data_IF_488111654511
#
_entry.id   IF_488111654511
#
_cell.length_a   1.000
_cell.length_b   1.000
_cell.length_c   1.000
_cell.angle_alpha   90.00
_cell.angle_beta   90.00
_cell.angle_gamma   90.00
#
_symmetry.space_group_name_H-M   'P 1'
#
loop_
_entity.id
_entity.type
_entity.pdbx_description
1 polymer ?
#
# COMPACT_ATOMS: atom_id res chain seq x y z
N UNK A 1 29.87 3.46 77.97
CA UNK A 1 31.02 3.17 77.68
C UNK A 1 30.03 2.58 76.20
N UNK A 2 30.70 3.47 74.90
CA UNK A 2 30.72 2.71 73.41
C UNK A 2 29.51 2.42 72.65
N UNK A 3 29.26 3.54 71.74
CA UNK A 3 28.88 3.41 70.87
C UNK A 3 28.35 2.53 70.24
N UNK A 4 27.49 1.85 68.99
CA UNK A 4 27.43 2.91 68.14
C UNK A 4 25.76 2.83 66.55
N UNK A 5 25.87 4.44 66.28
CA UNK A 5 24.42 3.97 65.36
C UNK A 5 24.91 2.99 64.03
N UNK A 6 23.97 2.64 63.44
CA UNK A 6 23.20 2.42 61.84
C UNK A 6 21.91 2.60 61.53
N UNK A 7 21.44 3.36 61.01
CA UNK A 7 20.40 3.39 60.26
C UNK A 7 20.67 2.64 58.85
N UNK A 8 19.70 1.40 58.82
CA UNK A 8 19.77 0.76 57.10
C UNK A 8 18.27 1.48 57.04
N UNK A 9 17.78 1.87 56.11
CA UNK A 9 16.56 2.34 54.86
C UNK A 9 16.60 0.73 54.10
N UNK A 10 16.01 0.50 53.77
CA UNK A 10 15.79 -0.68 53.01
C UNK A 10 14.35 -0.74 51.90
N UNK A 11 14.00 0.38 51.37
CA UNK A 11 13.20 0.43 50.12
C UNK A 11 12.28 -1.06 50.27
N UNK A 12 11.16 -1.07 50.53
CA UNK A 12 10.17 -1.81 50.33
C UNK A 12 9.71 -1.07 49.22
N UNK A 13 9.99 -1.46 47.80
CA UNK A 13 9.80 -1.46 46.66
C UNK A 13 8.03 -1.64 46.08
N UNK A 14 7.92 -0.54 46.06
CA UNK A 14 6.68 -0.32 45.17
C UNK A 14 6.34 -1.67 43.86
N UNK A 15 5.73 -2.98 44.54
CA UNK A 15 5.22 -3.16 42.92
C UNK A 15 3.79 -2.78 42.81
N UNK A 16 3.87 -1.83 42.11
CA UNK A 16 2.81 -1.98 42.12
C UNK A 16 2.75 -2.38 40.49
N UNK A 17 1.83 -3.70 40.44
CA UNK A 17 0.77 -4.55 39.19
C UNK A 17 0.52 -3.50 38.70
N UNK A 18 1.70 -2.95 37.57
CA UNK A 18 0.87 -2.34 36.20
C UNK A 18 0.53 -3.67 35.32
N UNK A 19 -0.75 -4.42 35.45
CA UNK A 19 -1.27 -5.34 34.38
C UNK A 19 -1.29 -4.26 32.89
N UNK A 20 0.31 -4.28 32.65
CA UNK A 20 0.36 -3.94 31.08
C UNK A 20 -0.85 -4.81 30.22
N UNK A 21 -1.73 -4.77 29.84
CA UNK A 21 -2.52 -5.39 28.83
C UNK A 21 -2.28 -5.51 27.73
N UNK A 22 -1.36 -6.30 27.51
CA UNK A 22 -1.06 -6.85 26.13
C UNK A 22 -2.53 -7.59 25.21
N UNK A 23 -3.07 -6.23 24.57
CA UNK A 23 -4.27 -6.56 23.97
C UNK A 23 -3.63 -7.46 22.69
N UNK A 24 -3.73 -8.59 23.46
CA UNK A 24 -3.40 -9.71 22.03
C UNK A 24 -4.57 -9.37 21.16
N UNK A 25 -4.43 -8.75 19.58
CA UNK A 25 -5.69 -8.58 19.01
C UNK A 25 -5.45 -10.43 18.96
N UNK A 26 -6.92 -10.63 19.05
CA UNK A 26 -7.66 -11.84 18.75
C UNK A 26 -7.40 -11.98 17.47
N UNK A 27 -7.48 -12.42 16.89
CA UNK A 27 -7.08 -12.73 15.26
C UNK A 27 -9.11 -13.03 14.86
N UNK A 28 -9.61 -12.49 14.49
CA UNK A 28 -10.67 -12.99 13.78
C UNK A 28 -11.05 -13.87 13.08
N UNK A 29 -11.36 -15.07 12.98
CA UNK A 29 -11.43 -15.74 12.80
C UNK A 29 -11.52 -15.98 11.24
N UNK A 30 -11.04 -16.34 9.96
CA UNK A 30 -11.50 -16.14 8.50
C UNK A 30 -11.10 -14.64 7.81
N UNK A 31 -10.23 -13.76 8.91
CA UNK A 31 -9.79 -13.02 7.74
C UNK A 31 -8.25 -12.93 7.34
N UNK A 32 -8.39 -13.29 5.97
CA UNK A 32 -6.97 -13.34 5.39
C UNK A 32 -5.67 -12.66 6.03
N UNK A 33 -4.69 -13.72 6.46
CA UNK A 33 -3.62 -12.68 7.08
C UNK A 33 -2.81 -11.68 5.90
N UNK A 34 -2.88 -10.56 6.74
CA UNK A 34 -2.01 -9.50 5.77
C UNK A 34 -1.11 -8.99 6.09
N UNK A 35 -0.18 -8.82 5.17
CA UNK A 35 1.25 -7.41 5.86
C UNK A 35 0.86 -6.39 5.25
N UNK A 36 0.92 -5.57 6.00
CA UNK A 36 0.59 -4.41 5.57
C UNK A 36 1.17 -3.36 4.68
N UNK A 37 2.45 -3.35 5.08
CA UNK A 37 3.54 -2.89 3.97
C UNK A 37 3.46 -3.46 2.80
N UNK A 38 2.92 -4.66 2.08
CA UNK A 38 2.97 -4.79 1.21
C UNK A 38 1.67 -4.79 0.00
N UNK A 39 0.25 -4.54 1.25
CA UNK A 39 -0.61 -4.07 0.83
C UNK A 39 -0.56 -3.05 0.44
N UNK A 40 0.05 -1.42 1.29
CA UNK A 40 -0.07 -0.38 0.76
C UNK A 40 1.03 -0.15 -0.74
N UNK A 41 1.68 -1.55 -1.07
CA UNK A 41 3.10 -1.08 -2.48
C UNK A 41 1.35 -1.52 -3.36
N UNK A 42 0.87 -2.19 -2.99
CA UNK A 42 -0.20 -2.72 -4.02
C UNK A 42 -0.83 -1.49 -4.19
N UNK A 43 -2.14 -0.68 -3.08
CA UNK A 43 -1.94 0.12 -3.79
C UNK A 43 -1.12 1.71 -4.47
N UNK A 44 -0.28 1.89 -4.51
CA UNK A 44 0.51 3.04 -5.06
C UNK A 44 -0.21 3.32 -6.33
N UNK A 45 -0.20 3.98 -6.69
CA UNK A 45 -0.49 4.49 -8.77
C UNK A 45 0.43 4.37 -9.21
N UNK A 46 2.28 4.40 -9.41
CA UNK A 46 3.03 3.96 -9.81
C UNK A 46 2.84 4.49 -11.60
N UNK A 47 2.29 5.26 -11.70
CA UNK A 47 1.58 6.23 -13.13
C UNK A 47 2.73 6.22 -13.81
N UNK A 48 3.55 6.00 -14.93
CA UNK A 48 4.62 5.96 -15.47
C UNK A 48 5.74 5.89 -14.39
N UNK A 49 5.67 4.89 -13.16
CA UNK A 49 6.27 5.03 -12.26
C UNK A 49 6.25 5.48 -10.86
N UNK A 50 6.64 4.94 -9.91
CA UNK A 50 6.52 5.83 -8.57
C UNK A 50 7.70 7.11 -8.48
N UNK A 51 7.20 7.89 -8.49
CA UNK A 51 8.49 8.91 -7.97
C UNK A 51 8.97 9.17 -6.40
N UNK A 52 9.98 8.85 -6.25
CA UNK A 52 10.68 9.24 -5.38
C UNK A 52 11.61 10.81 -5.52
N UNK A 53 11.36 11.77 -4.33
CA UNK A 53 12.42 12.77 -4.41
C UNK A 53 12.91 13.12 -3.74
N UNK A 54 14.24 13.18 -3.83
CA UNK A 54 15.88 13.69 -2.95
C UNK A 54 15.08 14.90 -1.64
N UNK A 55 15.21 14.21 -0.45
CA UNK A 55 15.00 15.02 0.81
C UNK A 55 13.07 15.47 0.76
N UNK A 56 13.00 16.08 2.29
CA UNK A 56 11.78 16.71 2.54
C UNK A 56 10.91 16.24 1.80
N UNK A 57 10.58 14.87 1.35
CA UNK A 57 8.91 14.75 0.66
C UNK A 57 8.40 14.22 1.79
N UNK A 58 6.82 14.41 1.24
CA UNK A 58 6.28 13.89 2.82
C UNK A 58 4.39 13.29 1.78
N UNK A 59 5.00 13.43 0.60
CA UNK A 59 3.26 12.94 -0.26
C UNK A 59 3.84 11.43 -0.46
N UNK A 60 2.74 10.69 0.47
CA UNK A 60 2.93 9.38 0.23
C UNK A 60 2.05 9.14 -0.67
N UNK A 61 1.06 9.47 -0.96
CA UNK A 61 0.11 9.15 -2.13
C UNK A 61 -0.91 10.08 -2.39
N UNK A 62 -1.57 9.75 -3.89
CA UNK A 62 -2.76 10.37 -3.90
C UNK A 62 -3.81 9.59 -4.59
N UNK A 63 -4.86 9.80 -4.77
CA UNK A 63 -6.29 9.15 -5.47
C UNK A 63 -7.03 10.37 -5.59
N UNK A 64 -7.77 10.19 -6.72
CA UNK A 64 -8.41 10.91 -7.79
C UNK A 64 -9.95 11.01 -6.66
N UNK A 65 -10.32 11.78 -7.31
CA UNK A 65 -11.87 12.50 -5.87
C UNK A 65 -12.54 11.10 -6.38
N UNK A 66 -13.38 10.45 -7.45
CA UNK A 66 -13.80 9.22 -7.20
C UNK A 66 -13.43 7.94 -6.55
N UNK A 67 -11.98 7.87 -6.07
CA UNK A 67 -11.49 6.61 -5.39
C UNK A 67 -11.79 7.33 -3.97
N UNK A 68 -12.18 7.45 -3.40
CA UNK A 68 -13.15 7.94 -1.68
C UNK A 68 -12.88 6.72 -1.15
N UNK A 69 -13.60 5.61 -1.22
CA UNK A 69 -13.79 4.22 -0.69
C UNK A 69 -12.23 3.24 -0.67
N UNK A 70 -11.15 3.67 -1.93
CA UNK A 70 -9.97 2.57 -1.88
C UNK A 70 -9.20 3.80 -0.90
N UNK A 71 -9.48 5.34 -1.05
CA UNK A 71 -8.70 6.14 0.12
C UNK A 71 -8.37 5.72 1.38
N UNK A 72 -9.78 5.38 2.10
CA UNK A 72 -10.64 5.25 3.31
C UNK A 72 -9.76 3.99 3.74
N UNK A 73 -9.49 3.21 2.94
CA UNK A 73 -8.95 1.28 2.95
C UNK A 73 -7.48 2.26 2.99
N UNK A 74 -7.14 3.13 2.62
CA UNK A 74 -5.52 2.82 1.89
C UNK A 74 -5.06 4.03 3.63
N UNK A 75 -5.92 4.49 4.03
CA UNK A 75 -5.75 5.30 5.12
C UNK A 75 -5.67 4.48 6.53
N UNK A 76 -6.72 3.39 6.63
CA UNK A 76 -6.64 2.20 6.97
C UNK A 76 -5.08 1.57 7.39
N UNK A 77 -4.90 1.12 6.28
CA UNK A 77 -3.61 0.25 6.18
C UNK A 77 -2.16 1.60 6.65
N UNK A 78 -2.42 2.69 6.26
CA UNK A 78 -1.42 3.25 7.12
C UNK A 78 -1.38 3.28 8.03
N UNK A 79 -2.33 3.76 8.85
CA UNK A 79 -2.69 3.94 10.54
C UNK A 79 -2.10 2.43 11.41
N UNK A 80 -2.37 1.53 10.50
CA UNK A 80 -1.95 0.28 10.94
C UNK A 80 -0.23 -0.31 10.74
N UNK A 81 0.03 0.41 9.80
CA UNK A 81 1.52 0.51 9.39
C UNK A 81 2.24 1.40 10.54
N UNK A 82 1.81 2.74 10.87
CA UNK A 82 2.33 2.96 11.87
C UNK A 82 2.17 2.82 13.33
N UNK A 83 1.15 1.79 13.68
CA UNK A 83 0.87 1.00 14.89
C UNK A 83 1.73 -0.44 14.81
N UNK A 84 1.91 -0.95 13.58
CA UNK A 84 2.44 -2.24 13.67
C UNK A 84 4.13 -1.76 13.59
N UNK A 85 5.04 -0.56 13.41
CA UNK A 85 6.62 -0.39 13.02
C UNK A 85 6.37 0.10 14.21
N UNK A 86 5.56 1.11 15.20
CA UNK A 86 5.42 2.39 16.28
C UNK A 86 6.17 3.50 15.37
N UNK A 87 5.96 3.87 14.28
CA UNK A 87 6.49 4.81 13.62
C UNK A 87 5.77 6.26 14.34
N UNK A 88 6.60 7.02 14.72
CA UNK A 88 6.49 8.36 15.30
C UNK A 88 6.03 9.47 14.83
N UNK A 89 4.65 8.82 13.80
CA UNK A 89 4.17 10.24 12.51
C UNK A 89 3.00 10.73 13.06
N UNK A 90 2.37 12.08 12.08
CA UNK A 90 1.14 12.22 11.95
C UNK A 90 0.71 12.01 10.34
N UNK A 91 -0.69 11.32 10.21
CA UNK A 91 -1.13 11.16 8.67
C UNK A 91 -1.71 12.33 8.42
N UNK A 92 -1.54 13.23 7.55
CA UNK A 92 -2.05 14.47 7.21
C UNK A 92 -2.83 14.30 5.89
N UNK A 93 -4.65 14.34 5.70
CA UNK A 93 -4.90 14.25 4.84
C UNK A 93 -5.60 15.56 4.02
N UNK A 94 -5.36 15.75 3.11
CA UNK A 94 -6.04 16.90 2.18
C UNK A 94 -6.75 16.57 1.06
N UNK A 95 -8.09 17.37 0.71
CA UNK A 95 -8.61 17.14 0.08
C UNK A 95 -8.22 18.12 -1.36
N UNK A 96 -7.52 18.39 -2.08
CA UNK A 96 -7.33 19.67 -3.25
C UNK A 96 -8.27 19.84 -3.63
N UNK A 97 -8.93 21.41 -3.39
CA UNK A 97 -10.03 22.65 -4.16
C UNK A 97 -9.76 22.15 -6.12
N UNK A 98 -9.11 22.02 -6.71
CA UNK A 98 -8.36 22.10 -7.90
C UNK A 98 -7.93 20.15 -7.95
N UNK A 99 -9.00 19.78 -8.75
CA UNK A 99 -8.10 18.58 -9.08
C UNK A 99 -9.09 17.30 -8.78
N UNK A 100 -9.35 17.39 -7.60
CA UNK A 100 -10.18 16.73 -6.00
C UNK A 100 -9.79 15.93 -5.77
N UNK A 101 -8.08 15.53 -5.64
CA UNK A 101 -7.36 14.67 -5.03
C UNK A 101 -7.62 14.84 -3.88
N UNK A 102 -7.34 13.51 -3.55
CA UNK A 102 -7.01 13.02 -2.30
C UNK A 102 -5.72 12.45 -2.14
N UNK A 103 -4.98 13.56 -1.14
CA UNK A 103 -3.37 13.54 -0.39
C UNK A 103 -3.44 13.09 0.80
N UNK A 104 -2.54 11.93 0.42
CA UNK A 104 -2.01 11.50 2.33
C UNK A 104 -0.45 11.85 2.10
N UNK A 105 -0.37 12.25 3.90
CA UNK A 105 1.10 13.33 3.81
C UNK A 105 1.38 12.73 4.95
N UNK A 106 2.81 12.26 5.21
CA UNK A 106 3.47 11.70 5.89
C UNK A 106 5.54 11.66 5.74
N UNK A 107 6.17 12.54 6.39
CA UNK A 107 7.55 12.18 5.71
C UNK A 107 7.81 10.81 6.01
N UNK A 108 7.51 10.26 7.62
CA UNK A 108 8.41 9.22 7.91
C UNK A 108 7.52 8.16 7.22
N UNK A 109 6.43 7.97 6.67
CA UNK A 109 5.81 7.13 6.35
C UNK A 109 6.36 7.12 4.90
N UNK A 110 6.39 8.22 3.78
CA UNK A 110 6.80 8.74 2.95
C UNK A 110 8.34 7.64 2.68
N UNK A 111 9.27 8.41 3.58
CA UNK A 111 10.32 7.18 4.04
C UNK A 111 10.41 5.97 3.55
N UNK A 112 9.68 5.46 5.03
CA UNK A 112 9.68 3.95 4.98
C UNK A 112 8.69 3.00 3.83
N UNK A 113 7.93 3.35 2.99
CA UNK A 113 7.21 3.30 2.13
C UNK A 113 8.26 2.89 0.66
N UNK A 114 8.87 4.06 0.66
CA UNK A 114 9.79 4.60 -0.43
C UNK A 114 11.01 3.50 -0.31
N UNK A 115 11.30 2.95 1.05
CA UNK A 115 12.59 1.90 1.55
C UNK A 115 12.57 0.88 0.81
N UNK A 116 11.01 0.18 0.08
CA UNK A 116 10.52 -1.01 -0.25
C UNK A 116 11.36 -1.27 -1.92
N UNK A 117 12.04 -0.07 -2.44
CA UNK A 117 12.43 0.36 -3.46
C UNK A 117 13.44 0.22 -4.18
N UNK A 118 14.30 -0.58 -5.22
CA UNK A 118 15.97 0.29 -4.92
C UNK A 118 15.97 1.30 -6.38
N UNK A 119 16.85 2.29 -5.54
CA UNK A 119 17.18 3.45 -6.44
C UNK A 119 18.41 4.10 -6.26
N UNK A 120 18.58 5.05 -6.98
CA UNK A 120 20.16 5.56 -6.90
C UNK A 120 20.13 7.30 -7.34
N UNK A 121 19.71 8.13 -6.81
CA UNK A 121 19.87 9.65 -7.26
C UNK A 121 21.11 10.10 -7.70
N UNK A 122 21.80 9.38 -7.82
CA UNK A 122 23.13 10.01 -8.72
C UNK A 122 23.18 9.33 -9.98
N UNK A 123 21.97 8.45 -10.30
CA UNK A 123 22.21 7.61 -11.38
C UNK A 123 20.32 8.54 -12.54
N UNK A 124 20.01 9.52 -11.85
CA UNK A 124 18.73 10.17 -12.23
C UNK A 124 19.32 11.38 -12.36
N UNK A 125 18.72 11.90 -14.09
CA UNK A 125 18.63 13.23 -14.52
C UNK A 125 17.63 13.97 -14.21
N UNK A 126 16.35 13.71 -13.26
CA UNK A 126 15.53 14.02 -13.21
C UNK A 126 15.55 15.32 -12.28
N UNK A 127 14.56 16.14 -12.05
CA UNK A 127 14.05 16.92 -11.40
C UNK A 127 13.20 17.56 -10.73
N UNK A 128 12.43 17.76 -10.05
CA UNK A 128 11.44 18.60 -9.57
C UNK A 128 11.49 20.09 -8.56
N UNK A 129 10.76 20.71 -9.06
CA UNK A 129 9.84 21.87 -8.29
C UNK A 129 9.17 21.42 -7.07
N UNK A 130 9.27 21.93 -6.18
CA UNK A 130 8.54 21.31 -4.88
C UNK A 130 6.98 22.89 -4.54
N UNK A 131 7.51 23.65 -5.75
CA UNK A 131 6.58 24.98 -5.44
C UNK A 131 7.04 25.44 -6.97
N UNK A 132 5.72 26.70 -7.11
CA UNK A 132 6.58 27.54 -8.71
C UNK A 132 7.58 28.05 -8.04
N UNK A 133 8.86 28.60 -8.88
CA UNK A 133 10.09 28.94 -8.65
C UNK A 133 10.48 28.74 -7.29
N UNK A 134 10.89 27.37 -7.20
CA UNK A 134 11.46 27.07 -5.96
C UNK A 134 12.90 26.03 -6.34
N UNK A 135 13.55 26.08 -5.30
CA UNK A 135 14.71 25.35 -5.77
C UNK A 135 14.31 23.84 -6.36
N UNK A 136 15.34 23.26 -7.74
CA UNK A 136 14.99 21.90 -7.85
C UNK A 136 16.01 20.90 -7.30
N UNK A 137 14.97 19.80 -6.55
CA UNK A 137 15.24 18.83 -6.13
C UNK A 137 15.50 17.67 -6.81
N UNK A 138 16.28 16.91 -6.75
CA UNK A 138 16.77 15.03 -7.91
C UNK A 138 15.80 14.17 -6.78
N UNK A 139 15.10 13.46 -8.19
CA UNK A 139 13.89 12.88 -8.16
C UNK A 139 14.18 11.37 -8.82
N UNK A 140 14.10 10.38 -8.95
CA UNK A 140 14.08 9.21 -9.75
C UNK A 140 12.19 8.54 -9.80
N UNK A 141 12.14 7.97 -10.93
CA UNK A 141 11.26 6.98 -11.34
C UNK A 141 11.43 5.53 -11.05
N UNK A 142 11.20 4.99 -10.37
CA UNK A 142 11.67 3.58 -10.08
C UNK A 142 9.60 2.88 -10.00
N UNK A 143 10.21 1.62 -9.92
CA UNK A 143 8.70 0.37 -10.00
C UNK A 143 9.11 -0.79 -8.61
N UNK A 144 8.11 -1.28 -8.00
CA UNK A 144 8.05 -2.07 -7.26
C UNK A 144 8.34 -3.48 -8.20
N UNK A 145 9.59 -4.18 -7.86
CA UNK A 145 10.68 -5.38 -8.73
C UNK A 145 9.63 -6.34 -7.72
N UNK A 146 9.57 -7.45 -8.41
CA UNK A 146 9.27 -8.97 -7.87
C UNK A 146 10.11 -9.49 -7.12
N UNK A 147 11.83 -9.00 -6.81
CA UNK A 147 12.36 -9.22 -5.68
C UNK A 147 11.78 -8.76 -4.64
N UNK A 148 11.11 -7.80 -4.11
CA UNK A 148 10.85 -7.50 -2.67
C UNK A 148 10.15 -8.82 -2.44
N UNK A 149 9.75 -9.51 -3.15
CA UNK A 149 9.20 -10.58 -2.70
C UNK A 149 10.24 -11.63 -2.20
N UNK A 150 11.51 -12.03 -2.67
CA UNK A 150 12.26 -12.73 -2.38
C UNK A 150 12.57 -13.22 -0.76
N UNK A 151 12.54 -14.29 -0.52
CA UNK A 151 13.17 -14.44 1.26
C UNK A 151 11.42 -13.88 1.70
N UNK A 152 10.25 -13.60 1.34
CA UNK A 152 8.88 -13.64 2.16
C UNK A 152 7.82 -14.67 1.56
N UNK A 153 7.55 -15.03 2.98
CA UNK A 153 6.57 -15.88 2.78
C UNK A 153 5.33 -15.27 1.37
N UNK A 154 4.32 -16.42 0.96
CA UNK A 154 3.29 -16.11 0.16
C UNK A 154 2.84 -15.35 0.62
N UNK A 155 2.36 -15.02 1.69
CA UNK A 155 1.52 -13.73 2.44
C UNK A 155 1.75 -12.75 1.72
N UNK A 156 3.07 -12.34 1.79
CA UNK A 156 3.80 -11.01 1.30
C UNK A 156 3.13 -10.59 0.10
N UNK A 157 3.09 -11.37 -1.17
CA UNK A 157 2.78 -11.36 -2.50
C UNK A 157 0.91 -11.26 -2.45
N UNK A 158 0.20 -11.74 -1.87
CA UNK A 158 -1.22 -12.28 -1.77
C UNK A 158 -1.77 -10.86 -0.81
N UNK A 159 -0.84 -10.17 -0.08
CA UNK A 159 -0.87 -8.61 0.74
C UNK A 159 -1.12 -7.96 -0.66
N UNK A 160 0.13 -7.93 -1.62
CA UNK A 160 0.18 -6.91 -2.57
C UNK A 160 -0.82 -6.76 -2.97
N UNK A 161 -1.31 -8.07 -3.72
CA UNK A 161 -2.33 -8.66 -4.22
C UNK A 161 -3.83 -8.16 -4.23
N UNK A 162 -4.07 -8.21 -2.77
CA UNK A 162 -5.31 -7.31 -1.98
C UNK A 162 -4.82 -5.86 -2.15
N UNK A 163 -4.22 -5.04 -2.16
CA UNK A 163 -4.02 -3.96 -1.94
C UNK A 163 -4.12 -3.45 -3.25
N UNK A 164 -3.57 -3.91 -4.59
CA UNK A 164 -4.07 -3.73 -6.15
C UNK A 164 -5.41 -3.95 -6.17
N UNK A 165 -5.85 -5.16 -5.72
CA UNK A 165 -7.54 -5.19 -6.24
C UNK A 165 -8.28 -3.91 -5.83
N UNK A 166 -7.75 -3.52 -3.84
CA UNK A 166 -8.24 -2.64 -3.17
C UNK A 166 -8.29 -1.50 -3.94
N UNK A 167 -7.82 -1.00 -4.83
CA UNK A 167 -7.51 0.09 -5.90
C UNK A 167 -7.89 0.05 -6.95
N UNK A 168 -7.54 -0.95 -7.93
CA UNK A 168 -7.34 -1.07 -9.03
C UNK A 168 -8.90 -2.57 -9.80
N UNK A 169 -8.98 -3.08 -8.67
CA UNK A 169 -9.45 -4.57 -8.81
C UNK A 169 -11.41 -4.50 -8.95
N UNK A 170 -12.00 -4.84 -10.24
CA UNK A 170 -13.02 -5.19 -10.93
C UNK A 170 -13.52 -6.31 -10.63
N UNK A 171 -14.16 -6.93 -10.78
CA UNK A 171 -15.46 -8.33 -10.21
C UNK A 171 -16.17 -7.99 -11.90
N UNK A 172 -16.53 -8.89 -12.84
CA UNK A 172 -17.31 -9.39 -14.02
C UNK A 172 -18.23 -10.38 -13.32
N UNK A 173 -17.92 -11.44 -13.23
CA UNK A 173 -18.72 -12.14 -13.10
C UNK A 173 -18.17 -12.98 -11.42
N UNK A 174 -18.92 -14.40 -11.38
CA UNK A 174 -18.32 -15.13 -9.60
C UNK A 174 -17.03 -15.24 -9.85
N UNK A 175 -16.19 -15.42 -10.66
CA UNK A 175 -15.07 -15.90 -10.45
C UNK A 175 -14.35 -15.19 -11.76
N UNK A 176 -14.93 -14.06 -12.17
CA UNK A 176 -13.69 -13.84 -13.36
C UNK A 176 -13.86 -12.18 -12.88
N UNK A 177 -12.71 -12.04 -12.62
CA UNK A 177 -11.86 -10.85 -12.07
C UNK A 177 -11.52 -9.88 -13.05
N UNK A 178 -10.86 -8.77 -12.54
CA UNK A 178 -9.30 -7.78 -13.48
C UNK A 178 -9.19 -6.44 -12.36
N UNK A 179 -8.04 -6.39 -13.28
CA UNK A 179 -7.32 -4.46 -13.25
C UNK A 179 -7.31 -4.17 -14.22
N UNK A 180 -7.46 -2.52 -13.96
CA UNK A 180 -7.30 -1.57 -14.67
C UNK A 180 -6.47 -0.38 -14.35
N UNK A 181 -5.57 0.05 -15.00
CA UNK A 181 -4.52 1.28 -14.75
C UNK A 181 -4.71 1.80 -15.96
N UNK A 182 -3.78 3.24 -15.89
CA UNK A 182 -3.54 3.81 -16.66
C UNK A 182 -1.78 4.23 -16.76
N UNK A 183 -1.25 3.93 -18.38
CA UNK A 183 0.07 3.93 -18.37
C UNK A 183 1.14 2.88 -17.00
N UNK A 184 0.91 2.38 -16.46
CA UNK A 184 1.52 1.16 -15.31
C UNK A 184 1.53 -0.16 -16.06
N UNK A 185 2.21 -0.10 -17.41
CA UNK A 185 2.60 -1.57 -17.42
C UNK A 185 2.96 -2.45 -16.65
N UNK A 186 4.47 -2.09 -16.18
CA UNK A 186 5.19 -2.71 -15.21
C UNK A 186 4.25 -3.29 -14.16
N UNK A 187 3.32 -2.68 -13.69
CA UNK A 187 2.33 -3.06 -12.06
C UNK A 187 1.55 -4.13 -13.15
N UNK A 188 0.95 -4.20 -13.59
CA UNK A 188 0.13 -5.13 -14.65
C UNK A 188 1.06 -6.30 -14.73
N UNK A 189 2.00 -6.09 -15.80
CA UNK A 189 2.90 -7.15 -15.56
C UNK A 189 3.25 -8.33 -14.31
N UNK A 190 3.36 -7.19 -13.91
CA UNK A 190 3.77 -7.91 -11.82
C UNK A 190 2.60 -9.01 -11.42
N UNK A 191 1.56 -8.30 -11.73
CA UNK A 191 0.14 -8.76 -11.46
C UNK A 191 -0.23 -9.92 -12.05
N UNK A 192 -0.18 -9.70 -13.09
CA UNK A 192 0.29 -11.04 -14.11
C UNK A 192 0.83 -12.18 -13.65
N UNK A 193 1.95 -12.03 -13.09
CA UNK A 193 2.98 -12.55 -12.75
C UNK A 193 2.29 -13.48 -11.61
N UNK A 194 2.41 -12.71 -10.58
CA UNK A 194 1.51 -13.24 -9.30
C UNK A 194 0.15 -13.81 -9.51
N UNK A 195 -0.54 -14.26 -10.50
CA UNK A 195 -1.78 -13.94 -10.40
C UNK A 195 -1.63 -15.46 -11.32
N UNK A 196 -0.67 -15.81 -12.15
CA UNK A 196 -0.56 -17.12 -12.40
C UNK A 196 0.11 -18.44 -11.46
N UNK A 197 1.62 -17.44 -10.72
CA UNK A 197 1.91 -18.25 -9.32
C UNK A 197 0.90 -18.76 -8.80
N UNK A 198 -0.65 -18.21 -8.64
CA UNK A 198 -1.21 -18.30 -7.46
C UNK A 198 -2.32 -18.92 -8.09
N UNK A 199 -2.38 -20.04 -9.43
CA UNK A 199 -3.10 -20.51 -9.98
C UNK A 199 -4.32 -20.00 -10.78
N UNK A 200 -4.09 -18.80 -11.13
CA UNK A 200 -5.50 -18.05 -12.04
C UNK A 200 -4.76 -18.51 -13.51
N UNK A 201 -6.06 -18.89 -13.82
CA UNK A 201 -6.27 -19.30 -14.99
C UNK A 201 -6.55 -18.26 -16.08
N UNK A 202 -6.64 -18.37 -17.59
CA UNK A 202 -7.13 -17.54 -18.51
C UNK A 202 -6.58 -15.92 -18.12
N UNK A 203 -5.12 -16.04 -17.10
CA UNK A 203 -4.71 -14.70 -17.33
C UNK A 203 -3.98 -13.98 -19.13
N UNK A 204 -5.05 -12.66 -19.11
CA UNK A 204 -4.69 -12.33 -19.97
C UNK A 204 -4.34 -10.69 -19.82
N UNK A 205 -3.24 -10.01 -20.56
CA UNK A 205 -3.37 -8.74 -20.37
C UNK A 205 -3.26 -8.09 -22.06
N UNK A 206 -4.07 -7.10 -21.84
CA UNK A 206 -4.72 -6.20 -23.33
C UNK A 206 -4.23 -4.73 -22.37
N UNK A 207 -3.78 -3.67 -23.81
CA UNK A 207 -3.38 -2.48 -23.49
C UNK A 207 -4.58 -1.91 -24.76
N UNK A 208 -5.04 -0.63 -24.18
CA UNK A 208 -5.70 -0.09 -25.21
C UNK A 208 -4.96 0.19 -26.73
N UNK A 209 -5.65 1.20 -27.45
CA UNK A 209 -5.11 1.77 -28.27
C UNK A 209 -3.91 2.33 -28.45
N UNK A 210 -2.73 1.87 -28.83
CA UNK A 210 -1.45 2.90 -28.44
C UNK A 210 -1.47 3.86 -28.89
N UNK A 211 -1.87 4.83 -29.96
CA UNK A 211 -2.23 6.21 -30.07
C UNK A 211 -3.15 6.54 -28.53
N UNK A 212 -4.05 6.06 -27.97
CA UNK A 212 -4.65 6.57 -26.76
C UNK A 212 -3.65 7.03 -26.03
N UNK A 213 -3.60 8.37 -25.14
CA UNK A 213 -3.44 8.86 -24.19
C UNK A 213 -4.28 9.66 -22.73
N UNK A 214 -4.34 8.87 -21.99
CA UNK A 214 -3.50 7.64 -21.68
C UNK A 214 -3.28 6.11 -22.24
N UNK A 215 -2.75 5.59 -22.38
CA UNK A 215 -2.92 4.09 -22.63
C UNK A 215 -3.38 3.23 -21.51
N UNK A 216 -4.16 3.00 -21.41
CA UNK A 216 -4.89 2.01 -20.73
C UNK A 216 -4.37 0.53 -20.62
N UNK A 217 -4.58 -0.43 -19.65
CA UNK A 217 -3.82 -1.71 -19.30
C UNK A 217 -5.12 -2.17 -18.58
N UNK A 218 -4.94 -3.24 -19.11
CA UNK A 218 -6.08 -4.71 -18.29
C UNK A 218 -5.91 -5.35 -18.21
N UNK A 219 -5.87 -6.29 -17.09
CA UNK A 219 -5.72 -7.81 -16.35
C UNK A 219 -6.67 -8.40 -16.71
N UNK A 220 -7.31 -9.45 -17.00
CA UNK A 220 -8.34 -10.18 -16.92
C UNK A 220 -7.98 -11.55 -16.61
N UNK A 221 -8.71 -12.16 -15.53
CA UNK A 221 -8.68 -13.79 -15.03
C UNK A 221 -9.83 -14.05 -14.37
N UNK A 222 -9.60 -15.55 -14.56
CA UNK A 222 -10.36 -16.49 -14.02
C UNK A 222 -9.48 -17.34 -12.52
N UNK A 223 -10.24 -16.28 -11.69
CA UNK A 223 -9.57 -16.43 -10.14
C UNK A 223 -9.69 -17.89 -9.77
N UNK A 224 -8.18 -18.09 -9.02
CA UNK A 224 -8.36 -19.60 -8.18
C UNK A 224 -8.96 -19.48 -7.14
N UNK A 225 -9.50 -20.32 -6.40
CA UNK A 225 -10.44 -20.24 -4.78
C UNK A 225 -9.87 -19.65 -3.60
N UNK A 226 -8.13 -19.69 -3.79
CA UNK A 226 -7.15 -18.73 -2.52
C UNK A 226 -7.55 -16.95 -3.22
N UNK A 227 -7.29 -16.86 -4.30
CA UNK A 227 -7.76 -15.90 -5.07
C UNK A 227 -9.33 -14.89 -4.66
N UNK A 228 -10.17 -15.77 -5.21
CA UNK A 228 -11.32 -15.21 -5.26
C UNK A 228 -11.86 -14.93 -3.38
N UNK A 229 -11.31 -16.30 -3.01
CA UNK A 229 -11.87 -15.71 -1.32
C UNK A 229 -11.01 -14.30 -0.78
N UNK A 230 -9.81 -14.03 -1.17
CA UNK A 230 -8.67 -12.71 -1.05
C UNK A 230 -9.53 -11.53 -1.58
N UNK A 231 -10.00 -11.63 -2.63
CA UNK A 231 -10.72 -10.65 -3.45
C UNK A 231 -12.27 -10.16 -3.28
N UNK A 232 -12.96 -11.15 -2.39
CA UNK A 232 -14.29 -11.55 -1.71
C UNK A 232 -14.20 -10.66 -0.49
N UNK A 233 -12.49 -10.90 0.41
CA UNK A 233 -12.77 -9.89 1.62
C UNK A 233 -12.64 -8.38 1.25
N UNK A 234 -12.06 -8.49 0.34
CA UNK A 234 -11.62 -6.82 0.19
C UNK A 234 -12.74 -6.48 -0.57
N UNK A 235 -13.12 -6.73 -1.23
CA UNK A 235 -14.61 -5.82 -1.78
C UNK A 235 -15.78 -5.80 -0.55
N UNK A 236 -15.66 -6.71 0.51
CA UNK A 236 -16.68 -6.07 1.59
C UNK A 236 -15.92 -5.49 2.52
N UNK A 237 -14.92 -4.85 2.23
CA UNK A 237 -14.00 -4.05 3.29
C UNK A 237 -14.04 -2.49 2.12
N UNK A 238 -14.54 -2.36 1.38
CA UNK A 238 -14.46 -1.12 0.35
C UNK A 238 -15.59 -0.66 0.47
N UNK A 239 -16.61 -1.88 0.87
CA UNK A 239 -18.49 -0.94 1.19
C UNK A 239 -18.54 -0.24 -0.17
N UNK A 240 -18.78 -1.25 -1.02
CA UNK A 240 -19.53 -0.44 -2.50
C UNK A 240 -19.10 -1.24 -4.06
N UNK A 241 -18.25 -2.16 -3.73
CA UNK A 241 -17.65 -2.49 -5.04
C UNK A 241 -18.89 -4.07 -5.13
N UNK A 242 -20.01 -4.37 -4.62
CA UNK A 242 -20.82 -5.36 -4.99
C UNK A 242 -21.61 -5.41 -6.80
N UNK A 243 -21.16 -4.90 -6.98
CA UNK A 243 -21.79 -4.26 -8.77
C UNK A 243 -21.02 -4.80 -9.78
N UNK A 244 -21.35 -6.05 -10.08
CA UNK A 244 -20.74 -6.44 -11.22
C UNK A 244 -20.68 -5.30 -12.50
N UNK A 245 -19.80 -4.83 -12.62
CA UNK A 245 -19.46 -3.88 -13.67
C UNK A 245 -19.32 -4.40 -15.25
N UNK A 246 -19.81 -4.17 -16.19
CA UNK A 246 -19.62 -4.54 -17.12
C UNK A 246 -18.85 -3.56 -18.16
N UNK A 247 -17.61 -3.88 -18.65
CA UNK A 247 -16.73 -3.16 -19.49
C UNK A 247 -17.72 -3.84 -20.80
N UNK A 248 -17.81 -2.33 -21.85
CA UNK A 248 -18.01 -2.36 -23.27
C UNK A 248 -16.57 -1.88 -23.45
N UNK A 249 -16.02 -2.88 -23.94
CA UNK A 249 -14.31 -2.44 -24.34
C UNK A 249 -15.13 -2.28 -25.90
N UNK A 250 -15.04 -0.75 -26.53
CA UNK A 250 -15.10 -0.12 -27.65
C UNK A 250 -13.86 -0.25 -28.19
#
# INVERSE_FOLDING_TARGET
MKKLIVIVIALLFIAANSAIGTETHKMEQGKPDIKTIYFILGCLDEYLGRTIVEKEADVVEHFYSSEVQASQVFEKYLKRLVSEENINTQIRKEVQTDGGHILFHSPELYQRINSMYTYDFNKSSQRVSKNPGGPWVRAVKTFVSINIFNEQDKTAKLSYLAGAYARYGNRFDDNDFGFNTANASHKMDLIEELLKEFGCREVTHEMSDPEAIPISHTVIFVASPEIKKLFDSVSKEINGRDQVGRWVVK
#
